data_IF_424645091103
#
_entry.id   IF_424645091103
#
_cell.length_a   1.000
_cell.length_b   1.000
_cell.length_c   1.000
_cell.angle_alpha   90.00
_cell.angle_beta   90.00
_cell.angle_gamma   90.00
#
_symmetry.space_group_name_H-M   'P 1'
#
loop_
_entity.id
_entity.type
_entity.pdbx_description
1 polymer ?
#
# COMPACT_ATOMS: atom_id res chain seq x y z
N UNK A 1 13.85 -14.05 0.89
CA UNK A 1 13.19 -13.80 -0.53
C UNK A 1 11.52 -13.57 0.19
N UNK A 2 10.98 -15.01 1.26
CA UNK A 2 9.55 -15.18 1.79
C UNK A 2 9.44 -14.04 2.78
N UNK A 3 10.11 -13.24 3.31
CA UNK A 3 9.70 -12.22 4.11
C UNK A 3 9.10 -10.84 3.67
N UNK A 4 10.47 -10.43 1.86
CA UNK A 4 9.75 -9.77 1.09
C UNK A 4 8.13 -9.81 0.67
N UNK A 5 8.19 -11.33 -0.09
CA UNK A 5 6.72 -11.69 -0.28
C UNK A 5 5.74 -11.60 0.53
N UNK A 6 5.56 -11.55 1.66
CA UNK A 6 4.60 -12.38 2.84
C UNK A 6 4.40 -10.39 3.30
N UNK A 7 4.94 -9.35 3.14
CA UNK A 7 5.43 -8.37 3.31
C UNK A 7 4.18 -7.13 2.29
N UNK A 8 4.60 -8.28 1.08
CA UNK A 8 3.96 -7.46 -0.48
C UNK A 8 2.72 -7.80 -0.06
N UNK A 9 2.37 -9.40 0.20
CA UNK A 9 0.98 -9.88 -0.27
C UNK A 9 0.21 -9.11 1.12
N UNK A 10 0.56 -9.37 2.36
CA UNK A 10 0.11 -8.55 3.29
C UNK A 10 -0.46 -6.94 3.19
N UNK A 11 0.89 -6.46 2.52
CA UNK A 11 0.21 -5.17 2.31
C UNK A 11 -0.90 -4.97 0.90
N UNK A 12 -0.57 -6.11 -0.33
CA UNK A 12 -1.89 -5.73 -0.54
C UNK A 12 -3.33 -6.10 -0.28
N UNK A 13 -3.41 -6.98 0.87
CA UNK A 13 -4.42 -7.01 1.04
C UNK A 13 -5.25 -6.50 2.28
N UNK A 14 -4.21 -5.32 2.50
CA UNK A 14 -4.76 -4.21 3.10
C UNK A 14 -4.64 -3.43 2.54
N UNK A 15 -4.78 -2.88 1.37
CA UNK A 15 -4.89 -2.27 0.61
C UNK A 15 -6.44 -2.39 -0.23
N UNK A 16 -6.51 -3.48 0.25
CA UNK A 16 -8.45 -3.92 -0.36
C UNK A 16 -9.01 -4.15 0.79
N UNK A 17 -8.39 -4.03 1.71
CA UNK A 17 -9.36 -3.59 2.98
C UNK A 17 -9.62 -2.22 3.39
N UNK A 18 -8.37 -1.36 3.16
CA UNK A 18 -9.09 0.05 3.34
C UNK A 18 -9.45 0.32 2.29
N UNK A 19 -9.68 -0.15 1.05
CA UNK A 19 -10.36 0.52 -0.26
C UNK A 19 -12.59 0.26 0.18
N UNK A 20 -12.17 -1.21 0.81
CA UNK A 20 -13.65 -1.54 1.15
C UNK A 20 -14.29 -0.58 2.87
N UNK A 21 -13.10 -0.38 3.45
CA UNK A 21 -13.61 0.54 4.74
C UNK A 21 -14.13 2.12 4.18
N UNK A 22 -13.01 2.26 2.62
CA UNK A 22 -13.58 3.55 2.32
C UNK A 22 -15.01 4.32 1.70
N UNK A 23 -15.65 2.29 1.24
CA UNK A 23 -16.70 2.50 0.76
C UNK A 23 -18.03 2.56 1.81
N UNK A 24 -17.18 2.43 2.68
CA UNK A 24 -18.02 2.21 4.36
C UNK A 24 -17.82 4.06 5.04
N UNK A 25 -16.75 4.50 4.58
CA UNK A 25 -16.60 5.65 4.92
C UNK A 25 -15.98 5.10 6.66
N UNK A 26 -15.14 4.28 6.88
CA UNK A 26 -15.23 3.90 8.64
C UNK A 26 -13.47 4.40 8.42
N UNK A 27 -13.48 5.90 8.68
CA UNK A 27 -12.06 6.26 8.78
C UNK A 27 -11.56 5.80 9.94
N UNK A 28 -12.14 5.58 11.46
CA UNK A 28 -11.21 4.55 12.04
C UNK A 28 -10.48 3.95 11.87
N UNK A 29 -10.89 2.58 11.85
CA UNK A 29 -10.63 1.63 11.32
C UNK A 29 -9.71 1.59 9.84
N UNK A 30 -10.04 2.57 8.90
CA UNK A 30 -9.13 2.77 7.72
C UNK A 30 -7.31 3.37 8.50
N UNK A 31 -7.61 3.79 9.38
CA UNK A 31 -6.57 4.64 9.93
C UNK A 31 -5.61 3.31 10.85
N UNK A 32 -6.30 2.73 11.23
CA UNK A 32 -5.79 1.01 11.91
C UNK A 32 -4.67 0.74 11.11
N UNK A 33 -5.80 0.13 9.29
CA UNK A 33 -4.76 -0.73 8.31
C UNK A 33 -3.39 0.51 7.91
N UNK A 34 -3.92 1.60 7.95
CA UNK A 34 -2.83 1.78 7.61
C UNK A 34 -1.76 2.13 8.38
N UNK A 35 -1.41 2.01 9.45
CA UNK A 35 -1.27 2.14 10.27
C UNK A 35 0.09 0.94 9.91
N UNK A 36 -0.63 -0.30 9.60
CA UNK A 36 -0.02 -1.41 9.08
C UNK A 36 0.50 -1.31 8.11
N UNK A 37 -0.29 -0.92 7.21
CA UNK A 37 0.57 -0.80 5.75
C UNK A 37 2.02 0.13 5.81
N UNK A 38 1.69 1.08 6.05
CA UNK A 38 3.42 2.04 6.46
C UNK A 38 4.19 1.52 7.16
N UNK A 39 4.16 0.74 8.12
CA UNK A 39 5.02 -0.58 8.58
C UNK A 39 5.96 -1.30 7.58
N UNK A 40 4.64 -1.76 7.33
CA UNK A 40 4.89 -2.83 5.78
C UNK A 40 5.78 -2.35 4.89
N UNK A 41 4.87 -1.00 4.18
CA UNK A 41 5.84 -0.08 3.04
C UNK A 41 7.24 0.05 3.56
N UNK A 42 7.66 0.74 4.96
CA UNK A 42 8.91 1.00 5.08
C UNK A 42 9.51 0.14 5.46
N UNK A 43 9.40 -1.42 5.49
CA UNK A 43 10.25 -2.58 5.67
C UNK A 43 10.66 -2.82 4.66
N UNK A 44 9.67 -3.26 3.77
CA UNK A 44 10.36 -3.64 2.27
C UNK A 44 11.00 -2.41 1.61
N UNK A 45 10.46 -1.11 1.22
CA UNK A 45 11.24 0.30 0.91
C UNK A 45 12.85 -0.37 1.27
N UNK A 46 12.94 -0.15 2.37
CA UNK A 46 14.47 -0.31 3.01
C UNK A 46 15.08 -1.27 1.59
N UNK A 47 14.07 -2.58 1.67
CA UNK A 47 14.55 -3.40 0.71
C UNK A 47 15.07 -3.04 -0.90
N UNK A 48 13.84 -2.52 -1.36
CA UNK A 48 13.69 -2.10 -2.98
C UNK A 48 14.76 -0.83 -3.26
N UNK A 49 14.96 -0.43 -2.13
CA UNK A 49 16.13 1.01 -2.56
C UNK A 49 17.32 0.66 -2.80
N UNK A 50 17.83 -0.37 -2.83
CA UNK A 50 18.96 -0.95 -3.32
C UNK A 50 19.17 -1.08 -5.32
N UNK A 51 17.75 -1.29 -5.72
CA UNK A 51 16.90 -1.65 -7.54
C UNK A 51 16.64 -0.56 -7.87
N UNK A 52 15.87 -0.14 -7.23
CA UNK A 52 14.69 0.79 -7.68
C UNK A 52 14.50 2.00 -6.88
N UNK A 53 15.23 3.19 -6.75
CA UNK A 53 14.98 4.00 -6.27
C UNK A 53 13.60 5.12 -6.39
N UNK A 54 13.11 5.15 -7.74
CA UNK A 54 12.16 6.01 -8.32
C UNK A 54 10.76 5.28 -7.87
N UNK A 55 10.56 4.07 -8.22
CA UNK A 55 8.92 3.32 -7.60
C UNK A 55 8.98 3.51 -5.91
N UNK A 56 10.49 3.53 -4.93
CA UNK A 56 10.39 3.57 -3.48
C UNK A 56 9.96 4.99 -3.75
N UNK A 57 9.95 6.22 -4.18
CA UNK A 57 9.76 7.54 -4.13
C UNK A 57 8.67 7.59 -4.77
N UNK A 58 8.16 7.25 -5.44
CA UNK A 58 6.73 7.22 -6.07
C UNK A 58 5.27 6.28 -5.15
N UNK A 59 5.99 5.35 -4.55
CA UNK A 59 5.08 4.38 -3.60
C UNK A 59 5.01 5.76 -1.86
N UNK A 60 6.04 5.88 -1.94
CA UNK A 60 6.22 7.22 -0.59
C UNK A 60 5.20 8.07 -0.40
N UNK A 61 5.34 8.83 -2.15
CA UNK A 61 4.26 9.75 -2.06
C UNK A 61 2.83 10.00 -2.47
N UNK A 62 2.60 8.31 -2.47
CA UNK A 62 1.11 7.56 -2.31
C UNK A 62 0.81 7.65 -1.11
N UNK A 63 1.57 7.14 -0.73
CA UNK A 63 1.64 6.85 1.16
C UNK A 63 1.04 7.96 1.82
N UNK A 64 2.12 9.55 1.32
CA UNK A 64 1.99 10.71 2.07
C UNK A 64 0.22 11.15 1.47
N UNK A 65 0.38 11.16 0.20
CA UNK A 65 -1.31 11.29 -0.34
C UNK A 65 -2.24 10.43 0.67
N UNK A 66 -2.37 9.32 1.04
CA UNK A 66 -3.27 8.78 1.50
C UNK A 66 -3.17 9.25 2.98
N UNK A 67 -2.45 9.35 3.41
CA UNK A 67 -2.29 9.96 4.92
C UNK A 67 -2.97 11.44 5.00
N UNK A 68 -2.97 12.53 3.85
CA UNK A 68 -3.75 13.55 4.11
C UNK A 68 -4.93 13.38 3.61
N UNK A 69 -5.29 12.74 2.74
CA UNK A 69 -7.01 12.34 2.50
C UNK A 69 -7.34 11.42 3.67
N UNK A 70 -6.77 10.84 4.72
CA UNK A 70 -7.25 10.26 5.57
C UNK A 70 -7.64 11.42 6.86
N UNK A 71 -6.64 12.39 6.76
CA UNK A 71 -6.48 13.08 7.94
C UNK A 71 -8.37 14.25 7.51
N UNK A 72 -8.55 14.38 6.07
CA UNK A 72 -9.42 14.96 5.94
C UNK A 72 -11.04 14.74 5.80
N UNK A 73 -10.36 13.27 6.07
CA UNK A 73 -11.87 12.39 5.96
C UNK A 73 -12.19 11.68 4.37
N UNK A 74 -11.54 12.70 3.73
CA UNK A 74 -11.11 12.10 2.09
C UNK A 74 -11.70 10.61 1.64
N UNK A 75 -12.68 10.12 1.77
CA UNK A 75 -12.71 8.64 1.59
C UNK A 75 -12.74 8.38 -0.14
N UNK A 76 -13.19 9.14 -1.29
CA UNK A 76 -13.15 9.30 -2.31
C UNK A 76 -11.08 9.23 -3.09
N UNK A 77 -10.57 10.16 -2.15
CA UNK A 77 -9.59 10.04 -2.64
C UNK A 77 -8.39 9.05 -2.10
N UNK A 78 -9.50 8.53 -1.13
CA UNK A 78 -8.55 7.09 -0.03
C UNK A 78 -8.82 6.17 -0.95
N UNK A 79 -10.28 5.63 -1.21
CA UNK A 79 -10.14 5.02 -2.77
C UNK A 79 -9.30 4.81 -3.94
N UNK A 80 -9.26 6.00 -4.60
CA UNK A 80 -8.53 5.99 -5.75
C UNK A 80 -7.03 6.04 -5.56
N UNK A 81 -5.79 6.06 -4.56
CA UNK A 81 -5.47 5.80 -3.86
C UNK A 81 -4.60 4.51 -3.74
N UNK A 82 -5.60 3.77 -2.98
CA UNK A 82 -5.38 2.45 -2.22
C UNK A 82 -5.59 1.33 -3.72
N UNK A 83 -6.74 1.20 -4.13
CA UNK A 83 -7.23 0.84 -5.50
C UNK A 83 -6.53 0.84 -6.77
N UNK A 84 -6.39 2.36 -7.29
CA UNK A 84 -6.28 2.10 -8.46
C UNK A 84 -4.51 3.06 -8.97
N UNK A 85 -4.38 3.45 -7.45
CA UNK A 85 -2.80 3.81 -7.86
C UNK A 85 -1.62 2.90 -7.28
N UNK A 86 -2.21 2.91 -5.98
CA UNK A 86 -0.69 2.03 -5.07
C UNK A 86 -0.55 0.58 -5.16
N UNK A 87 -2.11 0.01 -4.83
CA UNK A 87 -1.97 -1.72 -5.37
C UNK A 87 -1.46 -2.27 -6.63
N UNK A 88 -1.83 -1.58 -7.43
CA UNK A 88 -1.05 -1.89 -8.89
C UNK A 88 0.24 -2.55 -9.35
N UNK A 89 1.22 -1.11 -8.30
CA UNK A 89 2.16 -1.12 -8.31
C UNK A 89 3.06 -2.09 -7.10
N UNK A 90 2.67 -2.53 -6.41
CA UNK A 90 2.59 -3.21 -5.48
C UNK A 90 2.54 -4.98 -5.63
N UNK A 91 1.59 -4.70 -6.73
CA UNK A 91 1.14 -6.22 -7.32
C UNK A 91 2.22 -6.49 -8.27
N UNK A 92 2.95 -5.20 -8.74
CA UNK A 92 3.45 -5.49 -9.90
C UNK A 92 5.14 -5.51 -9.32
N UNK A 93 5.37 -5.46 -8.58
CA UNK A 93 6.58 -5.60 -7.44
C UNK A 93 6.39 -6.99 -7.20
N UNK A 94 5.51 -7.61 -6.54
CA UNK A 94 5.57 -8.94 -6.25
C UNK A 94 5.34 -10.30 -7.49
N UNK A 95 4.94 -9.60 -8.49
CA UNK A 95 5.24 -10.78 -9.41
C UNK A 95 6.30 -10.54 -10.01
N UNK A 96 7.14 -9.29 -10.25
CA UNK A 96 8.31 -9.25 -10.78
C UNK A 96 9.81 -9.49 -10.01
N UNK A 97 9.10 -10.45 -8.51
CA UNK A 97 10.38 -10.65 -7.65
C UNK A 97 9.53 -12.58 -7.73
N UNK A 98 8.74 -13.29 -8.29
CA UNK A 98 8.20 -14.25 -8.24
C UNK A 98 7.02 -15.02 -7.30
N UNK A 99 6.04 -13.86 -6.49
CA UNK A 99 5.42 -14.12 -5.66
C UNK A 99 3.82 -14.85 -6.34
N UNK A 100 3.54 -14.96 -7.02
CA UNK A 100 2.46 -15.29 -8.04
C UNK A 100 2.62 -16.82 -8.65
N UNK A 101 2.52 -17.66 -7.78
CA UNK A 101 1.88 -19.19 -8.65
C UNK A 101 0.86 -19.20 -8.73
N UNK A 102 -0.09 -18.76 -9.65
CA UNK A 102 -1.42 -19.01 -10.40
C UNK A 102 -1.84 -20.98 -10.17
#
# INVERSE_FOLDING_TARGET
MDNLNELLQESIDLLDEIYELALKEDCEKIRVHYQTLASNINSFCTLLLQDNKEIVIFIIRLMEAMYVALNAGDCVNILDISKYELQPILVQIFEGIGGYNG
#
